data_IF_385454954652
#
_entry.id   IF_385454954652
#
_cell.length_a   1.000
_cell.length_b   1.000
_cell.length_c   1.000
_cell.angle_alpha   90.00
_cell.angle_beta   90.00
_cell.angle_gamma   90.00
#
_symmetry.space_group_name_H-M   'P 1'
#
loop_
_entity.id
_entity.type
_entity.pdbx_description
1 polymer ?
#
# COMPACT_ATOMS: atom_id res chain seq x y z
N UNK A 1 23.37 17.05 20.74
CA UNK A 1 21.48 16.24 20.86
C UNK A 1 21.42 15.63 19.92
N UNK A 2 20.84 14.43 19.77
CA UNK A 2 20.59 13.61 18.57
C UNK A 2 20.28 13.48 17.51
N UNK A 3 21.26 13.38 16.24
CA UNK A 3 20.68 13.06 15.16
C UNK A 3 19.84 11.74 15.35
N UNK A 4 18.52 11.59 14.90
CA UNK A 4 18.26 10.20 14.97
C UNK A 4 16.95 10.16 13.59
N UNK A 5 17.69 10.09 12.43
CA UNK A 5 17.45 9.26 11.28
C UNK A 5 15.53 9.49 11.07
N UNK A 6 15.14 10.85 10.43
CA UNK A 6 14.26 10.35 9.10
C UNK A 6 14.47 9.97 8.30
N UNK A 7 14.92 8.24 8.91
CA UNK A 7 14.82 7.07 7.86
C UNK A 7 13.21 6.92 7.49
N UNK A 8 12.99 8.55 6.17
CA UNK A 8 11.76 8.06 5.20
C UNK A 8 12.46 6.99 4.58
N UNK A 9 11.51 6.30 4.60
CA UNK A 9 11.57 4.61 3.57
C UNK A 9 12.03 4.97 2.23
N UNK A 10 12.83 4.18 1.82
CA UNK A 10 13.49 4.59 0.15
C UNK A 10 11.83 4.35 -0.71
N UNK A 11 11.19 5.42 -0.97
CA UNK A 11 10.23 4.90 -1.15
C UNK A 11 9.42 3.72 -2.89
N UNK A 12 10.68 3.22 -2.65
CA UNK A 12 10.66 2.30 -3.93
C UNK A 12 10.41 0.54 -3.48
N UNK A 13 10.82 0.50 -2.16
CA UNK A 13 9.91 -0.78 -1.64
C UNK A 13 8.84 -0.97 -1.19
N UNK A 14 7.65 -1.40 -1.94
CA UNK A 14 6.61 -1.88 -1.27
C UNK A 14 7.25 -2.52 0.82
N UNK A 15 5.97 -1.90 1.35
CA UNK A 15 6.94 -2.74 2.87
C UNK A 15 6.65 -3.80 2.77
N UNK A 16 7.94 -4.56 2.77
CA UNK A 16 8.70 -5.59 3.12
C UNK A 16 6.87 -6.82 3.68
N UNK A 17 6.97 -6.46 5.08
CA UNK A 17 5.34 -6.93 5.32
C UNK A 17 3.94 -7.08 4.55
N UNK A 18 3.80 -6.26 3.40
CA UNK A 18 2.63 -6.41 2.43
C UNK A 18 3.06 -7.34 1.28
N UNK A 19 3.82 -7.48 0.59
CA UNK A 19 4.55 -8.41 -0.23
C UNK A 19 4.37 -9.89 0.03
N UNK A 20 4.68 -10.28 1.90
CA UNK A 20 4.37 -11.36 2.13
C UNK A 20 3.01 -11.76 2.09
N UNK A 21 1.91 -10.35 1.79
CA UNK A 21 0.14 -10.70 1.80
C UNK A 21 -0.27 -10.67 0.72
N UNK A 22 -0.69 -11.33 -0.71
CA UNK A 22 -0.94 -10.87 -1.44
C UNK A 22 -2.35 -10.09 -1.93
N UNK A 23 -3.46 -10.78 -0.81
CA UNK A 23 -4.62 -10.06 -0.45
C UNK A 23 -4.92 -8.52 -0.22
N UNK A 24 -3.86 -8.47 0.35
CA UNK A 24 -3.63 -6.92 0.92
C UNK A 24 -3.25 -6.21 0.43
N UNK A 25 -2.03 -6.64 -0.81
CA UNK A 25 -1.12 -5.80 -2.01
C UNK A 25 -2.77 -5.93 -2.83
N UNK A 26 -2.94 -6.57 -3.37
CA UNK A 26 -4.38 -6.19 -4.33
C UNK A 26 -5.23 -5.68 -3.68
N UNK A 27 -5.74 -5.41 -2.60
CA UNK A 27 -6.72 -4.45 -1.47
C UNK A 27 -6.24 -3.31 -1.91
N UNK A 28 -5.25 -3.00 -1.47
CA UNK A 28 -4.52 -1.70 -1.83
C UNK A 28 -4.66 -1.06 -3.25
N UNK A 29 -4.27 -1.83 -4.06
CA UNK A 29 -4.05 -1.50 -5.60
C UNK A 29 -5.54 -1.21 -5.78
N UNK A 30 -6.46 -1.94 -5.75
CA UNK A 30 -8.07 -1.75 -5.82
C UNK A 30 -8.59 -0.69 -5.03
N UNK A 31 -8.43 -0.37 -4.21
CA UNK A 31 -8.53 0.85 -3.35
C UNK A 31 -7.87 2.36 -4.51
N UNK A 32 -7.10 2.20 -4.53
CA UNK A 32 -6.35 3.08 -5.29
C UNK A 32 -7.16 3.64 -6.43
N UNK A 33 -7.36 2.37 -7.44
CA UNK A 33 -7.93 1.92 -8.96
C UNK A 33 -9.44 2.65 -8.72
N UNK A 34 -9.76 2.42 -7.53
CA UNK A 34 -11.35 3.03 -7.36
C UNK A 34 -11.62 4.28 -6.53
N UNK A 35 -10.45 5.40 -6.49
CA UNK A 35 -10.25 6.10 -5.55
C UNK A 35 -11.54 6.44 -4.51
N UNK A 36 -10.68 5.19 -3.58
CA UNK A 36 -11.05 4.51 -2.16
C UNK A 36 -12.38 4.84 -1.74
N UNK A 37 -12.98 4.79 -3.55
CA UNK A 37 -15.02 4.30 -3.37
C UNK A 37 -15.09 3.18 -2.77
N UNK A 38 -15.75 2.69 -1.82
CA UNK A 38 -16.07 1.42 -1.13
C UNK A 38 -16.94 0.18 -2.12
N UNK A 39 -17.76 0.92 -2.74
CA UNK A 39 -18.78 0.19 -3.96
C UNK A 39 -18.35 -0.07 -4.92
N UNK A 40 -17.22 0.67 -5.50
CA UNK A 40 -16.53 -0.23 -6.17
C UNK A 40 -15.59 -0.84 -6.41
N UNK A 41 -14.74 -0.71 -5.36
CA UNK A 41 -13.62 -1.42 -4.60
C UNK A 41 -14.44 -3.07 -4.37
N UNK A 42 -15.05 -3.01 -3.39
CA UNK A 42 -15.66 -4.31 -2.79
C UNK A 42 -16.24 -5.33 -4.11
N UNK A 43 -17.01 -4.74 -5.56
CA UNK A 43 -17.34 -5.52 -6.17
C UNK A 43 -15.59 -6.02 -7.27
N UNK A 44 -15.26 -5.41 -7.38
CA UNK A 44 -13.76 -5.03 -7.98
C UNK A 44 -12.69 -6.52 -7.48
N UNK A 45 -12.93 -6.25 -5.85
CA UNK A 45 -12.03 -7.86 -5.22
C UNK A 45 -13.19 -8.82 -4.98
N UNK A 46 -14.59 -9.10 -5.29
CA UNK A 46 -15.19 -10.16 -4.65
C UNK A 46 -15.60 -10.61 -3.27
N UNK A 47 -15.54 -9.31 -2.91
CA UNK A 47 -15.88 -9.28 -1.24
C UNK A 47 -17.15 -8.68 -0.91
N UNK A 48 -17.22 -8.74 0.28
CA UNK A 48 -18.13 -7.96 0.88
C UNK A 48 -17.62 -6.60 1.78
N UNK A 49 -18.81 -5.18 1.43
CA UNK A 49 -18.07 -4.07 1.47
C UNK A 49 -17.03 -3.99 3.34
N UNK A 50 -17.83 -4.84 4.04
CA UNK A 50 -17.23 -4.78 5.22
C UNK A 50 -15.98 -5.26 5.50
N UNK A 51 -15.37 -5.96 4.65
CA UNK A 51 -14.05 -6.38 4.08
C UNK A 51 -12.90 -5.63 3.77
N UNK A 52 -13.64 -4.59 2.69
CA UNK A 52 -13.14 -3.36 2.20
C UNK A 52 -12.76 -2.28 3.18
N UNK A 53 -13.52 -1.97 4.36
CA UNK A 53 -13.36 -1.36 5.57
C UNK A 53 -12.78 -1.68 6.45
N UNK A 54 -12.05 -2.87 6.53
CA UNK A 54 -11.38 -3.34 7.78
C UNK A 54 -10.15 -3.43 7.58
N UNK A 55 -9.70 -3.96 5.81
CA UNK A 55 -8.56 -4.40 5.27
C UNK A 55 -7.78 -3.27 5.32
N UNK A 56 -8.00 -1.71 5.50
CA UNK A 56 -7.35 -0.44 5.47
C UNK A 56 -6.20 -0.53 6.70
N UNK A 57 -7.24 -1.27 8.01
CA UNK A 57 -6.65 -0.89 9.58
C UNK A 57 -5.86 -2.10 9.57
N UNK A 58 -5.62 -3.33 9.06
CA UNK A 58 -4.69 -4.35 8.86
C UNK A 58 -3.70 -3.54 8.10
N UNK A 59 -3.69 -3.37 6.87
CA UNK A 59 -2.91 -2.38 6.41
C UNK A 59 -1.96 -1.58 7.15
N UNK A 60 -2.59 -0.83 8.05
CA UNK A 60 -1.79 -0.31 8.74
C UNK A 60 -1.22 -0.64 10.16
N UNK A 61 -1.73 -1.58 10.58
CA UNK A 61 -1.01 -2.53 11.55
C UNK A 61 0.07 -3.15 11.36
N UNK A 62 0.24 -3.50 9.92
CA UNK A 62 1.11 -4.15 8.91
C UNK A 62 2.42 -3.29 8.81
N UNK A 63 2.17 -1.98 8.19
CA UNK A 63 3.22 -1.22 7.12
C UNK A 63 3.15 -0.21 8.00
N UNK A 64 2.47 -0.31 9.29
CA UNK A 64 2.15 1.82 10.24
C UNK A 64 2.18 2.80 9.44
N UNK A 65 1.59 2.48 8.28
CA UNK A 65 1.11 3.43 7.14
C UNK A 65 0.01 3.52 6.68
N UNK A 66 -1.09 4.59 7.30
CA UNK A 66 -2.09 4.36 6.65
C UNK A 66 -2.42 4.63 5.06
N UNK A 67 -3.26 3.66 4.46
CA UNK A 67 -3.24 3.86 3.07
C UNK A 67 -4.42 4.81 2.77
N UNK A 68 -5.18 5.31 3.66
CA UNK A 68 -5.87 6.68 3.33
C UNK A 68 -5.74 8.07 3.28
N UNK A 69 -4.29 8.32 4.19
CA UNK A 69 -3.79 9.34 4.51
C UNK A 69 -3.17 9.78 2.79
N UNK A 70 -2.66 11.19 2.58
CA UNK A 70 -1.88 11.84 1.98
C UNK A 70 -0.53 11.14 1.75
N UNK A 71 0.21 11.38 2.69
CA UNK A 71 1.31 10.57 2.41
C UNK A 71 1.46 8.57 2.27
N UNK A 72 0.42 7.66 2.91
CA UNK A 72 0.12 6.60 2.63
C UNK A 72 -0.11 6.56 1.10
N UNK A 73 -1.10 7.30 0.31
CA UNK A 73 -1.44 7.33 -0.89
C UNK A 73 -0.37 7.21 -1.88
N UNK A 74 0.33 8.38 -1.95
CA UNK A 74 2.08 8.71 -2.48
C UNK A 74 2.77 7.22 -2.25
N UNK A 75 2.91 6.70 -0.71
CA UNK A 75 4.08 5.52 -0.95
C UNK A 75 3.43 4.28 -1.54
N UNK A 76 2.22 3.99 -1.52
CA UNK A 76 1.61 2.50 -2.68
C UNK A 76 1.20 3.15 -3.32
N UNK A 77 1.20 4.34 -3.94
CA UNK A 77 1.20 4.25 -5.04
C UNK A 77 2.75 4.69 -5.99
N UNK A 78 3.45 5.13 -5.46
CA UNK A 78 5.06 4.87 -6.13
C UNK A 78 5.78 3.63 -6.21
N UNK A 79 5.29 2.72 -5.02
CA UNK A 79 6.21 1.37 -5.25
C UNK A 79 6.56 0.50 -5.69
N UNK A 80 4.89 0.17 -6.62
CA UNK A 80 4.92 -0.60 -7.80
C UNK A 80 5.83 0.14 -9.07
N UNK A 81 6.29 1.10 -9.07
CA UNK A 81 6.66 1.96 -10.41
C UNK A 81 8.12 2.31 -10.05
N UNK A 82 8.36 2.14 -8.56
CA UNK A 82 10.28 1.86 -8.21
C UNK A 82 10.42 0.93 -8.29
N UNK A 83 9.66 -0.31 -7.78
CA UNK A 83 9.82 -1.66 -7.75
C UNK A 83 10.13 -2.26 -9.46
N UNK A 84 8.96 -1.72 -10.53
CA UNK A 84 9.55 -1.61 -11.73
C UNK A 84 11.11 -0.94 -11.93
N UNK A 85 11.70 -0.07 -11.77
CA UNK A 85 12.72 0.53 -12.31
C UNK A 85 14.16 -0.10 -11.36
N UNK A 86 13.57 -0.09 -10.33
CA UNK A 86 14.93 -0.96 -9.45
C UNK A 86 15.19 -1.89 -9.92
N UNK A 87 14.24 -3.31 -10.16
CA UNK A 87 14.37 -4.19 -10.52
C UNK A 87 14.36 -4.90 -12.51
N UNK A 88 14.44 -3.53 -13.27
CA UNK A 88 15.52 -2.76 -14.55
C UNK A 88 16.87 -2.77 -14.50
N UNK A 89 17.52 -2.17 -13.25
CA UNK A 89 18.77 -2.04 -12.61
C UNK A 89 19.54 -2.76 -12.09
N UNK A 90 19.21 -3.89 -11.83
CA UNK A 90 19.76 -4.99 -11.45
C UNK A 90 19.92 -6.14 -12.98
N UNK A 91 19.80 -5.68 -14.48
CA UNK A 91 20.05 -6.71 -15.48
C UNK A 91 21.37 -5.84 -16.60
#
# INVERSE_FOLDING_TARGET
>A
MSEAADSAPEPGALPEPLDSQPGLTATVAALLDCDFDRRRTAPALDVHPDTVDNRPARVTELTVVNPRAVRGVQLFGAAPTLHRIAGRDCR
#
